data_IF_667081633664
#
_entry.id   IF_667081633664
#
_cell.length_a   1.000
_cell.length_b   1.000
_cell.length_c   1.000
_cell.angle_alpha   90.00
_cell.angle_beta   90.00
_cell.angle_gamma   90.00
#
_symmetry.space_group_name_H-M   'P 1'
#
loop_
_entity.id
_entity.type
_entity.pdbx_description
1 polymer ?
#
# COMPACT_ATOMS: atom_id res chain seq x y z
N UNK A 1 3.41 -19.75 20.20
CA UNK A 1 4.08 -18.20 19.90
C UNK A 1 4.72 -17.86 18.70
N UNK A 2 4.35 -18.65 17.66
CA UNK A 2 5.21 -18.42 15.89
C UNK A 2 4.20 -17.70 15.04
N UNK A 3 3.10 -17.79 15.16
CA UNK A 3 2.39 -17.53 13.96
C UNK A 3 3.07 -15.50 13.62
N UNK A 4 2.47 -14.94 14.84
CA UNK A 4 3.67 -13.29 14.37
C UNK A 4 4.67 -13.01 13.95
N UNK A 5 5.31 -14.04 14.63
CA UNK A 5 7.06 -13.60 14.06
C UNK A 5 6.94 -14.14 12.16
N UNK A 6 6.45 -15.08 11.85
CA UNK A 6 6.08 -15.65 10.69
C UNK A 6 5.44 -14.60 9.25
N UNK A 7 4.20 -14.13 10.13
CA UNK A 7 3.77 -13.16 9.25
C UNK A 7 4.51 -11.85 9.10
N UNK A 8 5.08 -10.93 10.43
CA UNK A 8 5.92 -10.21 10.42
C UNK A 8 7.29 -10.61 8.83
N UNK A 9 8.14 -11.44 9.04
CA UNK A 9 8.77 -11.99 7.94
C UNK A 9 8.45 -11.97 6.56
N UNK A 10 7.05 -12.48 6.86
CA UNK A 10 6.66 -12.78 5.08
C UNK A 10 6.52 -11.08 4.43
N UNK A 11 5.48 -10.53 5.49
CA UNK A 11 5.41 -8.65 5.40
C UNK A 11 6.71 -8.22 4.77
N UNK A 12 7.70 -7.91 5.95
CA UNK A 12 8.96 -8.29 5.06
C UNK A 12 9.84 -8.55 4.14
N UNK A 13 9.32 -9.55 3.88
CA UNK A 13 9.80 -9.97 2.46
C UNK A 13 9.17 -8.90 0.84
N UNK A 14 7.73 -9.22 1.29
CA UNK A 14 6.46 -8.48 0.21
C UNK A 14 6.95 -7.25 -0.05
N UNK A 15 7.35 -6.35 1.01
CA UNK A 15 7.89 -4.85 0.99
C UNK A 15 8.90 -4.73 0.41
N UNK A 16 9.78 -5.97 0.38
CA UNK A 16 11.29 -5.44 -0.51
C UNK A 16 10.51 -5.86 -1.62
N UNK A 17 10.28 -7.18 -2.53
CA UNK A 17 9.79 -7.17 -3.48
C UNK A 17 8.97 -6.08 -4.14
N UNK A 18 8.11 -5.59 -3.79
CA UNK A 18 7.33 -4.24 -3.71
C UNK A 18 8.22 -3.35 -4.14
N UNK A 19 9.19 -2.62 -3.13
CA UNK A 19 9.95 -1.81 -3.48
C UNK A 19 10.68 -1.80 -4.40
N UNK A 20 11.19 -3.10 -4.77
CA UNK A 20 12.34 -3.36 -5.94
C UNK A 20 11.02 -3.33 -7.69
N UNK A 21 9.83 -3.86 -7.04
CA UNK A 21 9.00 -2.87 -8.85
C UNK A 21 8.38 -1.51 -8.70
N UNK A 22 9.00 -1.19 -7.42
CA UNK A 22 8.72 0.36 -7.44
C UNK A 22 9.82 1.17 -7.89
N UNK A 23 10.97 0.58 -7.82
CA UNK A 23 12.37 0.87 -8.46
C UNK A 23 12.64 1.05 -9.72
N UNK A 24 12.08 -0.36 -10.37
CA UNK A 24 12.23 -0.78 -11.70
C UNK A 24 11.00 -0.18 -12.67
N UNK A 25 9.74 0.09 -12.02
CA UNK A 25 9.05 1.60 -12.21
C UNK A 25 8.05 1.95 -11.25
N UNK A 26 8.58 3.61 -11.45
CA UNK A 26 8.17 3.97 -10.53
C UNK A 26 6.80 4.36 -10.70
N UNK A 27 6.14 4.16 -11.46
CA UNK A 27 4.44 4.46 -12.52
C UNK A 27 3.45 3.29 -12.31
N UNK A 28 4.52 2.18 -11.78
CA UNK A 28 3.27 1.02 -10.89
C UNK A 28 2.56 1.25 -10.22
N UNK A 29 1.02 2.01 -10.49
CA UNK A 29 0.08 2.18 -9.41
C UNK A 29 -0.62 1.21 -8.65
N UNK A 30 0.02 -0.27 -9.48
CA UNK A 30 -0.73 -1.44 -8.44
C UNK A 30 0.40 -1.81 -7.41
N UNK A 31 1.54 -1.54 -7.68
CA UNK A 31 3.13 -1.89 -6.92
C UNK A 31 2.50 -1.10 -5.75
N UNK A 32 2.26 0.86 -5.57
CA UNK A 32 2.07 1.08 -4.61
C UNK A 32 1.07 0.73 -3.81
N UNK A 33 -0.15 0.46 -4.42
CA UNK A 33 -1.28 -0.07 -3.87
C UNK A 33 -1.11 -1.29 -2.97
N UNK A 34 -0.22 -2.43 -3.71
CA UNK A 34 -0.18 -3.62 -2.76
C UNK A 34 1.07 -2.84 -1.91
N UNK A 35 2.11 -1.99 -1.79
CA UNK A 35 2.51 -1.86 -0.57
C UNK A 35 2.18 -0.95 0.26
N UNK A 36 0.61 -0.35 0.52
CA UNK A 36 -0.24 0.12 1.06
C UNK A 36 -0.21 -1.22 1.68
N UNK A 37 -1.30 -2.29 1.33
CA UNK A 37 -1.76 -3.27 2.42
C UNK A 37 -0.67 -3.83 2.99
N UNK A 38 0.64 -3.84 2.42
CA UNK A 38 1.58 -4.10 3.29
C UNK A 38 1.42 -3.68 4.57
N UNK A 39 1.35 -2.05 4.54
CA UNK A 39 1.84 -1.04 5.78
C UNK A 39 0.74 -1.58 6.92
N UNK A 40 -0.51 -1.84 5.76
CA UNK A 40 -1.76 -1.60 6.66
C UNK A 40 -1.50 -2.84 7.44
N UNK A 41 -1.14 -4.18 7.47
CA UNK A 41 -0.85 -5.06 7.59
C UNK A 41 0.17 -5.26 8.90
N UNK A 42 1.10 -4.42 8.34
CA UNK A 42 2.12 -4.04 9.49
C UNK A 42 1.53 -3.09 10.59
N UNK A 43 0.53 -2.68 10.66
CA UNK A 43 0.32 -1.32 11.15
C UNK A 43 0.83 0.22 11.36
N UNK A 44 0.76 0.82 9.83
CA UNK A 44 1.32 1.68 9.38
C UNK A 44 0.37 2.37 8.74
N UNK A 45 -0.43 2.67 9.48
CA UNK A 45 -1.16 3.30 7.73
C UNK A 45 -1.22 4.51 7.52
N UNK A 46 0.16 5.19 8.06
CA UNK A 46 0.20 6.72 7.54
C UNK A 46 1.50 6.53 6.25
N UNK A 47 1.77 5.35 5.95
CA UNK A 47 2.66 4.90 5.22
C UNK A 47 1.54 4.16 4.01
N UNK A 48 0.70 3.74 4.57
CA UNK A 48 -0.43 3.17 3.43
C UNK A 48 -0.89 4.46 2.88
N UNK A 49 -1.29 5.85 3.88
CA UNK A 49 -2.03 6.24 2.90
C UNK A 49 -1.62 7.29 1.96
N UNK A 50 0.29 7.31 2.19
CA UNK A 50 1.10 8.00 1.17
C UNK A 50 0.89 6.97 0.01
N UNK A 51 0.86 5.91 0.02
CA UNK A 51 1.06 4.74 -0.88
C UNK A 51 0.09 4.71 -1.56
N UNK A 52 -1.57 4.74 -1.18
CA UNK A 52 -2.18 4.81 -1.58
C UNK A 52 -3.31 5.97 -2.35
N UNK A 53 -2.31 7.13 -1.78
CA UNK A 53 -2.76 8.18 -2.96
C UNK A 53 -1.63 8.77 -3.98
N UNK A 54 -0.38 8.00 -3.64
CA UNK A 54 0.52 8.13 -4.94
C UNK A 54 -0.38 7.13 -5.93
N UNK A 55 -0.87 5.53 -5.50
CA UNK A 55 -1.57 4.78 -6.46
C UNK A 55 -2.40 5.87 -7.35
N UNK A 56 -3.76 6.77 -6.69
CA UNK A 56 -4.77 7.33 -7.09
C UNK A 56 -3.79 8.25 -8.42
N UNK A 57 -3.00 9.13 -7.63
CA UNK A 57 -2.09 9.74 -8.63
C UNK A 57 -1.98 9.04 -10.09
N UNK A 58 -1.19 7.83 -10.28
CA UNK A 58 -0.50 7.23 -10.91
C UNK A 58 -1.56 6.44 -12.12
N UNK A 59 -2.61 6.84 -11.54
CA UNK A 59 -4.32 6.32 -12.47
C UNK A 59 -4.71 5.06 -12.01
N UNK A 60 -4.68 4.51 -10.75
CA UNK A 60 -4.79 3.19 -10.07
C UNK A 60 -6.69 2.93 -10.48
N UNK A 61 -7.37 3.88 -10.16
CA UNK A 61 -8.78 3.60 -10.11
C UNK A 61 -9.41 3.78 -11.69
N UNK A 62 -8.63 4.72 -12.70
CA UNK A 62 -9.03 4.60 -14.05
C UNK A 62 -8.59 3.15 -14.75
N UNK A 63 -7.69 2.52 -14.61
CA UNK A 63 -7.04 1.14 -14.16
C UNK A 63 -7.35 -0.33 -14.00
N UNK A 64 -7.73 -0.06 -12.78
CA UNK A 64 -8.37 -0.95 -11.54
C UNK A 64 -9.30 -1.12 -10.93
N UNK A 65 -9.90 0.38 -10.49
CA UNK A 65 -11.08 0.20 -9.73
C UNK A 65 -10.83 1.46 -8.89
N UNK A 66 -12.21 1.37 -8.07
CA UNK A 66 -11.92 2.26 -6.93
C UNK A 66 -12.00 1.38 -5.63
N UNK A 67 -10.92 0.15 -5.22
CA UNK A 67 -10.63 0.10 -3.99
C UNK A 67 -10.08 0.71 -3.50
N UNK A 68 -8.80 1.64 -4.36
CA UNK A 68 -7.86 2.12 -3.08
C UNK A 68 -8.63 3.70 -2.52
N UNK A 69 -10.01 4.03 -3.34
CA UNK A 69 -10.64 5.11 -2.20
C UNK A 69 -11.14 4.61 -0.95
N UNK A 70 -11.70 2.96 -1.03
CA UNK A 70 -12.26 2.49 -0.07
C UNK A 70 -11.31 2.62 1.17
N UNK A 71 -9.69 2.00 0.68
CA UNK A 71 -8.97 1.51 1.57
C UNK A 71 -8.49 3.18 2.31
N UNK A 72 -8.39 4.43 1.36
CA UNK A 72 -8.21 5.36 1.94
C UNK A 72 -9.41 5.65 2.92
N UNK A 73 -11.04 5.82 2.89
CA UNK A 73 -11.58 6.16 3.48
C UNK A 73 -12.04 5.19 5.07
N UNK A 74 -11.23 4.24 4.80
CA UNK A 74 -11.46 2.99 5.87
C UNK A 74 -10.50 3.57 6.76
N UNK A 75 -9.18 3.51 6.64
CA UNK A 75 -7.94 3.75 7.23
C UNK A 75 -7.10 5.09 7.07
N UNK A 76 -7.40 5.90 6.22
CA UNK A 76 -7.18 7.41 6.37
C UNK A 76 -8.59 8.19 6.67
N UNK A 77 -8.30 8.61 8.07
CA UNK A 77 -8.68 10.09 8.65
C UNK A 77 -8.58 10.51 7.67
N UNK A 78 -9.52 11.29 7.50
CA UNK A 78 -9.42 13.06 6.28
C UNK A 78 -8.77 13.72 7.41
N UNK A 79 -7.19 14.34 7.40
CA UNK A 79 -6.40 15.42 7.93
C UNK A 79 -7.06 16.18 7.11
N UNK A 80 -8.41 16.86 6.89
CA UNK A 80 -9.07 17.47 6.00
C UNK A 80 -8.09 18.93 6.40
N UNK A 81 -8.60 19.20 4.70
CA UNK A 81 -8.20 20.81 4.71
C UNK A 81 -6.41 21.03 4.31
#
# INVERSE_FOLDING_TARGET
MGHAKYQLKDLKNALKDIQRSVALDPKNSYAYRNRALVYLAMKQPDKACEDLHRAINLGYTTMYGDDVQQLLEKHCIFKGL
#
